data_IF_478638486004
#
_entry.id   IF_478638486004
#
_cell.length_a   1.000
_cell.length_b   1.000
_cell.length_c   1.000
_cell.angle_alpha   90.00
_cell.angle_beta   90.00
_cell.angle_gamma   90.00
#
_symmetry.space_group_name_H-M   'P 1'
#
loop_
_entity.id
_entity.type
_entity.pdbx_description
1 polymer ?
#
# COMPACT_ATOMS: atom_id res chain seq x y z
N UNK A 1 57.08 31.08 4.51
CA UNK A 1 56.87 30.42 5.89
C UNK A 1 55.97 30.80 6.53
N UNK A 2 55.09 30.13 7.48
CA UNK A 2 54.14 28.63 6.52
C UNK A 2 52.47 29.14 6.23
N UNK A 3 52.40 28.32 5.88
CA UNK A 3 50.32 28.17 5.58
C UNK A 3 50.48 27.27 6.83
N UNK A 4 48.65 27.41 7.41
CA UNK A 4 48.40 26.47 8.66
C UNK A 4 47.39 25.57 7.58
N UNK A 5 47.29 24.35 7.93
CA UNK A 5 45.99 23.25 7.17
C UNK A 5 45.53 23.17 8.60
N UNK A 6 43.98 23.53 8.27
CA UNK A 6 43.06 22.57 9.75
C UNK A 6 43.09 20.98 9.01
N UNK A 7 43.47 20.20 10.19
CA UNK A 7 43.37 19.14 9.91
C UNK A 7 42.01 18.51 10.71
N UNK A 8 41.03 18.25 9.26
CA UNK A 8 39.91 17.76 9.70
C UNK A 8 40.24 15.99 10.84
N UNK A 9 39.23 16.02 11.56
CA UNK A 9 39.16 14.29 12.34
C UNK A 9 38.87 13.55 11.24
N UNK A 10 38.75 12.30 10.99
CA UNK A 10 38.35 11.03 10.66
C UNK A 10 37.01 10.57 10.81
N UNK A 11 35.98 10.79 10.59
CA UNK A 11 35.11 9.57 10.83
C UNK A 11 35.17 8.50 11.11
N UNK A 12 34.55 7.56 11.54
CA UNK A 12 34.25 5.86 12.01
C UNK A 12 34.08 5.55 10.27
N UNK A 13 35.88 4.49 10.12
CA UNK A 13 35.50 3.62 8.51
C UNK A 13 34.79 2.46 9.05
N UNK A 14 33.97 2.88 8.10
CA UNK A 14 32.87 0.94 8.14
C UNK A 14 33.89 0.48 7.19
N UNK A 15 33.94 -0.80 7.90
CA UNK A 15 34.51 -1.79 7.05
C UNK A 15 34.18 -2.05 5.42
N UNK A 16 35.27 -2.09 4.46
CA UNK A 16 35.26 -2.25 2.94
C UNK A 16 35.65 -3.72 3.04
N UNK A 17 34.54 -4.61 2.60
CA UNK A 17 34.90 -6.14 2.88
C UNK A 17 36.30 -6.19 1.23
N UNK A 18 37.15 -6.26 1.66
CA UNK A 18 38.55 -6.65 1.24
C UNK A 18 37.57 -7.77 -0.60
N UNK A 19 38.18 -6.89 -1.47
CA UNK A 19 38.00 -7.11 -2.98
C UNK A 19 39.63 -8.23 -2.84
N UNK A 20 39.01 -9.29 -2.69
CA UNK A 20 40.50 -10.88 -2.60
C UNK A 20 40.49 -10.75 -4.49
N UNK A 21 41.92 -11.29 -4.69
CA UNK A 21 42.08 -11.14 -6.13
C UNK A 21 41.66 -12.78 -6.36
N UNK A 22 41.29 -12.64 -7.63
CA UNK A 22 41.45 -13.87 -8.46
C UNK A 22 42.36 -15.27 -8.30
N UNK A 23 41.36 -16.44 -7.54
CA UNK A 23 42.13 -17.61 -7.73
C UNK A 23 40.67 -18.09 -8.22
N UNK A 24 40.87 -18.67 -9.35
CA UNK A 24 39.82 -19.32 -10.41
C UNK A 24 39.02 -20.33 -9.42
N UNK A 25 37.63 -20.40 -9.52
CA UNK A 25 36.91 -21.62 -9.93
C UNK A 25 35.80 -21.56 -10.43
N UNK A 26 35.01 -22.18 -11.11
CA UNK A 26 34.06 -22.11 -12.11
C UNK A 26 33.14 -20.92 -12.17
N UNK A 27 32.13 -20.52 -12.87
CA UNK A 27 30.99 -19.49 -12.79
C UNK A 27 30.00 -19.97 -11.62
N UNK A 28 29.79 -20.09 -10.50
CA UNK A 28 28.95 -19.39 -9.18
C UNK A 28 28.53 -18.84 -9.88
N UNK A 29 26.98 -18.97 -9.23
CA UNK A 29 25.62 -19.03 -9.89
C UNK A 29 25.92 -17.51 -9.37
N UNK A 30 25.34 -16.36 -10.50
CA UNK A 30 24.97 -15.24 -10.32
C UNK A 30 23.91 -14.68 -8.84
N UNK A 31 24.36 -12.93 -8.08
CA UNK A 31 23.42 -12.72 -6.82
C UNK A 31 21.92 -13.07 -7.46
N UNK A 32 21.30 -13.15 -8.43
CA UNK A 32 20.02 -13.86 -8.78
C UNK A 32 19.40 -14.71 -8.18
N UNK A 33 20.29 -16.00 -8.37
CA UNK A 33 20.41 -17.31 -8.02
C UNK A 33 20.21 -17.38 -6.46
N UNK A 34 20.84 -16.61 -6.15
CA UNK A 34 21.51 -16.57 -4.57
C UNK A 34 20.16 -16.10 -4.01
N UNK A 35 19.52 -14.95 -4.44
CA UNK A 35 18.04 -14.46 -3.83
C UNK A 35 17.06 -15.65 -4.19
N UNK A 36 17.12 -16.82 -4.84
CA UNK A 36 15.92 -17.83 -5.50
C UNK A 36 16.33 -19.50 -4.28
N UNK A 37 17.61 -19.41 -3.91
CA UNK A 37 18.40 -20.66 -3.27
C UNK A 37 17.71 -20.26 -2.14
N UNK A 38 17.16 -18.65 -1.07
CA UNK A 38 17.20 -18.81 0.29
C UNK A 38 16.14 -18.79 0.31
N UNK A 39 15.17 -19.41 -0.98
CA UNK A 39 13.58 -19.59 -0.45
C UNK A 39 13.41 -21.90 -0.96
N UNK A 40 14.58 -22.09 -0.96
CA UNK A 40 14.19 -23.65 -1.29
C UNK A 40 14.89 -24.45 0.13
N UNK A 41 15.73 -23.58 0.64
CA UNK A 41 16.03 -24.06 2.14
C UNK A 41 15.13 -24.53 3.07
N UNK A 42 14.23 -23.82 3.40
CA UNK A 42 13.30 -24.01 4.39
C UNK A 42 12.67 -25.91 4.01
N UNK A 43 12.72 -26.38 3.16
CA UNK A 43 11.65 -27.37 3.06
C UNK A 43 12.83 -28.43 3.04
N UNK A 44 13.37 -29.06 3.91
CA UNK A 44 13.43 -30.95 4.01
C UNK A 44 15.15 -30.75 4.38
N UNK A 45 15.20 -31.44 5.94
CA UNK A 45 15.93 -32.69 5.83
C UNK A 45 16.34 -33.05 7.09
N UNK A 46 15.47 -34.08 7.41
CA UNK A 46 15.08 -34.70 9.00
C UNK A 46 15.50 -36.29 8.56
N UNK A 47 16.54 -36.97 8.43
CA UNK A 47 16.72 -38.24 7.99
C UNK A 47 18.15 -38.28 8.62
N UNK A 48 17.76 -39.59 9.84
CA UNK A 48 18.39 -40.35 9.87
C UNK A 48 18.55 -42.03 9.58
N UNK A 49 19.86 -42.97 9.28
CA UNK A 49 19.48 -44.34 8.77
C UNK A 49 19.22 -45.84 9.44
N UNK A 50 18.44 -46.36 8.43
CA UNK A 50 18.91 -47.90 9.13
C UNK A 50 17.51 -48.48 8.64
N UNK A 51 17.36 -49.60 7.97
CA UNK A 51 18.10 -50.63 7.50
C UNK A 51 17.43 -51.71 6.63
N UNK A 52 17.93 -52.33 5.78
CA UNK A 52 17.47 -53.60 4.88
C UNK A 52 16.87 -54.53 5.49
N UNK A 53 15.77 -55.09 4.41
CA UNK A 53 15.84 -56.56 4.11
C UNK A 53 14.43 -56.77 3.10
N UNK A 54 14.79 -57.69 2.05
CA UNK A 54 14.40 -58.02 1.06
C UNK A 54 13.20 -58.86 1.17
N UNK A 55 12.56 -58.96 0.32
CA UNK A 55 10.73 -60.23 0.31
C UNK A 55 10.12 -59.50 -1.24
N UNK A 56 10.69 -60.72 -2.24
CA UNK A 56 10.20 -61.22 -3.37
C UNK A 56 8.55 -61.77 -3.44
N UNK A 57 7.93 -61.49 -4.11
CA UNK A 57 6.95 -62.43 -4.65
C UNK A 57 6.11 -62.28 -5.60
N UNK A 58 5.37 -61.75 -7.45
CA UNK A 58 4.87 -62.25 -8.00
C UNK A 58 3.07 -62.00 -7.59
N UNK A 59 2.53 -61.55 -9.02
CA UNK A 59 1.19 -61.43 -10.07
C UNK A 59 -0.20 -62.03 -9.49
N UNK A 60 -1.15 -61.10 -9.62
CA UNK A 60 -1.71 -60.96 -11.29
C UNK A 60 -3.23 -59.99 -11.15
N UNK A 61 -3.17 -58.85 -12.24
CA UNK A 61 -4.35 -58.92 -13.09
C UNK A 61 -5.80 -59.28 -12.56
N UNK A 62 -6.23 -57.99 -12.79
CA UNK A 62 -8.00 -58.12 -12.93
C UNK A 62 -8.61 -56.69 -13.39
N UNK A 63 -9.25 -57.02 -14.92
CA UNK A 63 -9.58 -56.25 -15.83
C UNK A 63 -10.88 -55.62 -15.67
N UNK A 64 -11.08 -54.24 -15.92
CA UNK A 64 -12.20 -53.50 -16.76
C UNK A 64 -13.35 -53.29 -15.69
N UNK A 65 -14.26 -51.76 -16.13
CA UNK A 65 -14.35 -51.30 -17.43
C UNK A 65 -15.29 -50.14 -17.18
N UNK A 66 -15.51 -48.73 -17.96
CA UNK A 66 -16.74 -47.92 -17.92
C UNK A 66 -17.59 -47.79 -17.29
N UNK A 67 -17.85 -46.81 -17.34
CA UNK A 67 -19.10 -45.75 -17.52
C UNK A 67 -19.24 -45.04 -16.10
N UNK A 68 -20.06 -43.62 -16.45
CA UNK A 68 -20.84 -42.95 -17.47
C UNK A 68 -20.86 -41.55 -17.01
N UNK A 69 -21.05 -40.89 -17.83
CA UNK A 69 -21.54 -39.42 -18.75
C UNK A 69 -22.03 -38.20 -17.69
N UNK A 70 -21.36 -37.42 -18.36
CA UNK A 70 -21.99 -35.72 -18.37
C UNK A 70 -23.64 -36.26 -18.47
N UNK A 71 -24.09 -35.34 -17.79
CA UNK A 71 -25.17 -33.96 -18.28
C UNK A 71 -25.74 -33.42 -16.99
N UNK A 72 -26.30 -32.20 -17.46
CA UNK A 72 -26.69 -30.94 -16.04
C UNK A 72 -26.84 -29.80 -16.63
N UNK A 73 -27.55 -29.30 -17.62
CA UNK A 73 -27.17 -27.72 -17.97
C UNK A 73 -28.63 -27.30 -17.07
N UNK A 74 -28.53 -25.94 -16.91
CA UNK A 74 -30.30 -24.83 -16.57
C UNK A 74 -29.39 -24.32 -15.17
N UNK A 75 -29.83 -23.59 -14.92
CA UNK A 75 -30.03 -22.14 -15.52
C UNK A 75 -29.54 -20.98 -15.25
N UNK A 76 -29.44 -19.60 -15.54
CA UNK A 76 -28.90 -18.65 -15.02
C UNK A 76 -30.09 -17.78 -14.57
N UNK A 77 -29.69 -17.28 -13.06
CA UNK A 77 -30.50 -16.49 -12.32
C UNK A 77 -29.77 -15.02 -12.56
N UNK A 78 -30.28 -14.55 -13.01
CA UNK A 78 -29.89 -12.51 -13.53
C UNK A 78 -30.33 -11.98 -11.88
N UNK A 79 -29.62 -11.55 -11.18
CA UNK A 79 -29.95 -10.45 -10.14
C UNK A 79 -29.80 -9.04 -10.84
N UNK A 80 -30.30 -8.48 -10.99
CA UNK A 80 -30.95 -7.42 -11.63
C UNK A 80 -30.09 -6.01 -10.14
N UNK A 81 -29.19 -5.28 -10.52
CA UNK A 81 -28.23 -4.49 -9.87
C UNK A 81 -29.17 -2.68 -10.18
N UNK A 82 -30.03 -2.59 -8.71
CA UNK A 82 -30.37 -1.19 -9.17
C UNK A 82 -29.47 -0.05 -8.40
N UNK A 83 -29.27 0.63 -9.34
CA UNK A 83 -28.72 2.18 -9.38
C UNK A 83 -29.40 2.80 -9.87
N UNK A 84 -28.99 3.48 -8.00
CA UNK A 84 -30.41 4.67 -7.69
C UNK A 84 -28.94 5.82 -8.36
N UNK A 85 -29.73 6.68 -9.50
CA UNK A 85 -28.84 7.61 -10.30
C UNK A 85 -30.07 9.23 -9.71
N UNK A 86 -29.49 10.10 -8.90
CA UNK A 86 -30.43 11.27 -8.57
C UNK A 86 -30.08 11.81 -9.22
N UNK A 87 -30.63 12.14 -10.72
CA UNK A 87 -30.63 13.78 -11.08
C UNK A 87 -31.25 14.83 -10.39
N UNK A 88 -30.70 15.75 -9.90
CA UNK A 88 -31.54 17.26 -9.41
C UNK A 88 -31.44 18.03 -10.54
N UNK A 89 -33.08 18.73 -11.30
CA UNK A 89 -32.81 19.65 -12.22
C UNK A 89 -33.35 20.77 -11.56
N UNK A 90 -32.26 21.46 -12.08
CA UNK A 90 -32.12 22.77 -11.97
C UNK A 90 -33.78 23.97 -11.51
N UNK A 91 -33.76 24.95 -10.39
CA UNK A 91 -34.52 26.22 -10.97
C UNK A 91 -33.37 27.17 -10.12
N UNK A 92 -32.78 27.95 -10.48
CA UNK A 92 -32.05 29.17 -10.17
C UNK A 92 -31.97 30.13 -10.70
N UNK A 93 -33.19 30.92 -11.05
CA UNK A 93 -33.39 32.04 -12.02
C UNK A 93 -32.42 32.92 -12.57
N UNK A 94 -32.49 33.39 -14.08
CA UNK A 94 -31.79 34.40 -14.29
C UNK A 94 -32.18 36.04 -14.12
N UNK A 95 -31.69 36.80 -13.13
CA UNK A 95 -32.42 38.13 -13.06
C UNK A 95 -31.20 38.86 -13.45
N UNK A 96 -30.73 39.28 -14.49
CA UNK A 96 -30.38 40.66 -14.90
C UNK A 96 -31.19 41.33 -14.63
N UNK A 97 -31.24 42.23 -14.34
CA UNK A 97 -32.10 43.76 -13.53
C UNK A 97 -31.40 45.02 -14.47
N UNK A 98 -31.37 45.12 -15.64
CA UNK A 98 -31.35 46.63 -16.20
C UNK A 98 -31.80 47.62 -15.31
N UNK A 99 -31.02 48.64 -15.06
CA UNK A 99 -31.74 49.71 -14.26
C UNK A 99 -32.65 50.80 -15.16
N UNK A 100 -33.47 51.31 -14.48
CA UNK A 100 -34.19 52.43 -14.54
C UNK A 100 -34.82 53.22 -13.19
N UNK A 101 -34.41 54.20 -13.50
CA UNK A 101 -34.16 55.31 -12.67
C UNK A 101 -35.41 56.45 -12.25
N UNK A 102 -35.26 56.51 -11.12
CA UNK A 102 -35.82 57.74 -10.40
C UNK A 102 -37.45 58.52 -10.56
N UNK A 103 -37.79 58.85 -9.28
CA UNK A 103 -39.02 59.72 -9.08
C UNK A 103 -39.86 59.27 -8.34
N UNK A 104 -40.32 59.67 -7.25
CA UNK A 104 -40.19 61.57 -6.62
C UNK A 104 -40.86 60.88 -5.03
N UNK A 105 -39.62 62.06 -4.37
CA UNK A 105 -40.98 63.08 -3.21
C UNK A 105 -41.77 62.12 -1.94
N UNK A 106 -41.35 62.75 -0.90
CA UNK A 106 -43.14 63.21 0.19
C UNK A 106 -42.64 62.72 1.27
N UNK A 107 -42.31 63.53 2.41
CA UNK A 107 -42.13 62.78 3.84
C UNK A 107 -43.34 62.80 4.13
N UNK A 108 -43.58 62.20 5.00
CA UNK A 108 -44.84 61.90 6.49
C UNK A 108 -44.63 61.29 7.71
N UNK A 109 -44.89 61.89 8.87
CA UNK A 109 -44.68 61.29 10.21
C UNK A 109 -46.32 60.41 10.71
N UNK A 110 -45.79 59.52 11.16
CA UNK A 110 -46.67 59.40 12.46
C UNK A 110 -47.88 58.49 12.37
N UNK A 111 -47.89 57.51 13.20
CA UNK A 111 -49.26 57.06 13.90
C UNK A 111 -49.92 55.37 13.51
N UNK A 112 -49.31 54.81 14.49
CA UNK A 112 -50.30 53.45 15.50
C UNK A 112 -51.55 52.91 14.69
N UNK A 113 -51.53 51.61 14.90
CA UNK A 113 -52.59 50.88 15.59
C UNK A 113 -52.87 49.44 15.35
N UNK A 114 -52.61 48.33 16.43
CA UNK A 114 -52.59 47.37 16.60
C UNK A 114 -53.20 45.99 16.12
N UNK A 115 -52.16 44.79 16.15
CA UNK A 115 -52.95 44.13 16.37
C UNK A 115 -51.74 42.48 16.23
N UNK A 116 -51.42 41.52 16.44
CA UNK A 116 -50.74 40.43 16.98
C UNK A 116 -52.04 39.37 17.10
N UNK A 117 -51.78 37.69 16.95
CA UNK A 117 -50.58 37.12 16.67
C UNK A 117 -50.78 36.10 15.87
N UNK A 118 -49.51 35.57 15.78
CA UNK A 118 -49.77 34.05 15.03
C UNK A 118 -48.49 33.83 14.18
N UNK A 119 -46.75 34.39 14.24
CA UNK A 119 -45.79 34.10 14.07
C UNK A 119 -45.24 32.81 14.34
N UNK A 120 -45.45 31.71 13.77
CA UNK A 120 -44.95 30.19 14.01
C UNK A 120 -43.79 30.77 13.78
N UNK A 121 -42.68 30.82 14.26
CA UNK A 121 -41.12 30.73 13.95
C UNK A 121 -40.58 29.47 14.53
N UNK A 122 -40.36 29.24 12.71
CA UNK A 122 -39.76 28.14 12.55
C UNK A 122 -38.47 28.26 12.64
N UNK A 123 -37.62 28.43 13.35
CA UNK A 123 -36.36 28.21 13.67
C UNK A 123 -35.40 27.21 12.56
N UNK A 124 -35.04 27.30 11.49
CA UNK A 124 -34.19 26.60 10.56
C UNK A 124 -33.59 25.49 11.54
N UNK A 125 -33.66 24.41 12.30
CA UNK A 125 -32.52 23.60 12.73
C UNK A 125 -31.93 23.49 11.65
N UNK A 126 -30.70 23.78 11.95
CA UNK A 126 -29.34 23.43 11.43
C UNK A 126 -28.77 21.95 11.71
N UNK A 127 -29.11 21.43 11.19
CA UNK A 127 -28.38 19.99 10.92
C UNK A 127 -26.98 20.31 10.82
N UNK A 128 -25.88 19.74 11.77
CA UNK A 128 -24.68 19.56 11.66
C UNK A 128 -24.00 18.60 10.16
N UNK A 129 -23.82 19.56 9.47
CA UNK A 129 -22.90 19.04 8.32
C UNK A 129 -21.77 18.43 8.90
N UNK A 130 -21.44 16.87 8.78
CA UNK A 130 -20.50 16.49 9.77
C UNK A 130 -18.86 17.04 8.61
N UNK A 131 -18.18 17.42 9.42
CA UNK A 131 -16.47 18.37 8.70
C UNK A 131 -16.24 17.07 8.37
N UNK A 132 -15.47 16.91 7.08
CA UNK A 132 -14.52 15.89 6.35
C UNK A 132 -13.52 15.95 7.30
N UNK A 133 -13.38 14.05 7.42
CA UNK A 133 -12.53 13.45 7.82
C UNK A 133 -10.92 13.82 7.80
N UNK A 134 -10.09 14.42 8.58
CA UNK A 134 -8.47 14.72 8.19
C UNK A 134 -7.93 13.54 7.89
N UNK A 135 -6.59 14.27 7.29
CA UNK A 135 -5.79 12.92 6.85
C UNK A 135 -5.40 11.84 8.12
N UNK A 136 -4.84 12.46 9.00
CA UNK A 136 -5.02 11.18 10.24
C UNK A 136 -5.63 10.35 10.18
N UNK A 137 -7.32 11.09 10.12
CA UNK A 137 -8.29 10.22 10.43
C UNK A 137 -8.34 9.15 9.56
N UNK A 138 -8.49 9.78 8.18
CA UNK A 138 -8.81 8.83 6.91
C UNK A 138 -7.89 7.80 6.99
N UNK A 139 -6.44 7.91 7.43
CA UNK A 139 -5.33 6.62 7.63
C UNK A 139 -5.59 6.23 8.67
N UNK A 140 -6.40 6.42 9.93
CA UNK A 140 -6.85 5.80 10.73
C UNK A 140 -8.51 5.18 10.34
N UNK A 141 -9.09 4.88 9.52
CA UNK A 141 -10.04 4.39 8.98
C UNK A 141 -9.70 2.83 8.54
N UNK A 142 -10.29 1.50 8.89
CA UNK A 142 -10.52 0.51 7.90
C UNK A 142 -11.64 0.46 7.26
N UNK A 143 -11.55 -0.55 6.19
CA UNK A 143 -12.14 -0.52 5.91
C UNK A 143 -12.98 -1.92 5.18
N UNK A 144 -14.36 -2.19 4.84
CA UNK A 144 -14.59 -3.85 4.85
C UNK A 144 -13.95 -4.01 3.04
N UNK A 145 -12.66 -5.13 3.05
CA UNK A 145 -12.55 -5.65 1.61
C UNK A 145 -12.17 -6.92 1.60
N UNK A 146 -13.01 -7.82 1.20
CA UNK A 146 -12.41 -9.80 0.87
C UNK A 146 -10.85 -9.90 0.81
N UNK A 147 -10.35 -10.27 1.37
CA UNK A 147 -9.46 -11.14 1.20
C UNK A 147 -9.10 -12.38 0.24
N UNK A 148 -10.32 -12.48 -0.23
CA UNK A 148 -10.15 -12.98 -1.38
C UNK A 148 -11.17 -12.20 -2.66
N UNK A 149 -11.02 -11.30 -2.34
CA UNK A 149 -11.20 -9.93 -3.63
C UNK A 149 -10.26 -10.24 -4.85
N UNK A 150 -11.10 -10.49 -6.24
CA UNK A 150 -10.26 -9.76 -7.59
C UNK A 150 -11.17 -9.40 -8.18
N UNK A 151 -10.64 -7.86 -8.53
CA UNK A 151 -11.45 -6.76 -9.24
C UNK A 151 -10.88 -6.56 -10.48
N UNK A 152 -10.42 -5.83 -11.13
CA UNK A 152 -10.68 -5.80 -12.38
C UNK A 152 -9.20 -5.55 -13.26
N UNK A 153 -8.19 -5.68 -12.82
CA UNK A 153 -6.91 -6.26 -13.08
C UNK A 153 -6.20 -4.84 -13.97
N UNK A 154 -7.00 -4.29 -14.13
CA UNK A 154 -7.19 -2.99 -14.59
C UNK A 154 -6.32 -1.45 -14.19
N UNK A 155 -5.17 -0.76 -14.15
CA UNK A 155 -5.37 0.57 -13.07
C UNK A 155 -5.44 1.83 -13.82
N UNK A 156 -5.74 2.83 -13.13
CA UNK A 156 -5.72 3.80 -13.27
C UNK A 156 -4.31 4.71 -12.67
N UNK A 157 -3.85 5.48 -13.34
CA UNK A 157 -2.99 6.31 -12.30
C UNK A 157 -3.72 7.19 -11.76
N UNK A 158 -3.06 7.69 -10.37
CA UNK A 158 -3.89 8.69 -9.74
C UNK A 158 -3.26 10.38 -10.33
N UNK A 159 -4.08 10.91 -10.66
CA UNK A 159 -3.69 12.37 -11.43
C UNK A 159 -3.40 13.22 -10.24
N UNK A 160 -2.19 13.68 -10.55
CA UNK A 160 -1.31 14.85 -10.16
C UNK A 160 0.42 14.91 -9.85
N UNK A 161 1.04 15.82 -9.29
CA UNK A 161 2.48 15.92 -9.11
C UNK A 161 2.31 16.45 -8.13
N UNK A 162 3.76 15.72 -7.18
CA UNK A 162 3.70 16.07 -6.25
C UNK A 162 5.51 16.37 -5.91
N UNK A 163 5.91 17.59 -5.92
CA UNK A 163 7.12 17.83 -6.07
C UNK A 163 8.04 17.10 -4.67
N UNK A 164 9.42 16.85 -5.06
CA UNK A 164 10.57 16.06 -4.11
C UNK A 164 10.48 17.33 -3.32
N UNK A 165 10.51 17.02 -2.00
CA UNK A 165 10.68 17.93 -0.96
C UNK A 165 12.70 18.20 -0.86
N UNK A 166 13.38 17.46 -0.80
CA UNK A 166 14.95 16.90 -0.59
C UNK A 166 15.94 17.64 -1.48
N UNK A 167 16.64 17.30 -1.51
CA UNK A 167 17.95 17.50 -2.61
C UNK A 167 18.77 16.41 -2.48
N UNK A 168 18.47 15.17 -1.99
CA UNK A 168 18.77 13.88 -1.74
C UNK A 168 18.83 13.25 -3.56
N UNK A 169 19.70 11.95 -3.63
CA UNK A 169 19.25 11.41 -4.75
C UNK A 169 18.04 10.82 -5.00
N UNK A 170 17.21 11.74 -6.35
CA UNK A 170 15.56 12.07 -6.70
C UNK A 170 15.33 10.39 -7.12
N UNK A 171 13.79 9.91 -6.67
CA UNK A 171 13.23 9.23 -7.15
C UNK A 171 12.19 9.13 -8.13
N UNK A 172 11.99 9.23 -9.03
CA UNK A 172 10.25 9.59 -9.62
C UNK A 172 9.43 8.45 -9.57
N UNK A 173 8.00 8.01 -9.41
CA UNK A 173 7.25 7.30 -9.02
C UNK A 173 5.89 7.86 -9.63
N UNK A 174 5.05 6.72 -9.90
CA UNK A 174 3.41 6.94 -10.09
C UNK A 174 3.24 6.28 -9.70
N UNK A 175 1.62 6.41 -9.08
CA UNK A 175 0.81 5.69 -8.30
C UNK A 175 -0.14 5.18 -8.74
N UNK A 176 -0.33 4.13 -9.19
CA UNK A 176 -1.38 3.18 -10.16
C UNK A 176 -2.53 2.95 -8.65
N UNK A 177 -3.72 2.91 -9.44
CA UNK A 177 -4.90 1.94 -8.38
C UNK A 177 -6.01 1.29 -9.25
N UNK A 178 -6.03 -0.31 -8.80
CA UNK A 178 -6.77 -0.74 -9.77
C UNK A 178 -8.21 -0.35 -10.01
N UNK A 179 -8.93 -0.47 -10.55
CA UNK A 179 -10.46 -0.10 -10.92
C UNK A 179 -11.64 -1.01 -9.98
N UNK A 180 -12.11 -0.51 -9.33
CA UNK A 180 -13.31 -1.58 -8.41
C UNK A 180 -12.81 -1.92 -6.98
N UNK A 181 -11.73 -1.49 -6.86
CA UNK A 181 -11.42 -1.43 -4.98
C UNK A 181 -12.42 -0.65 -4.12
N UNK A 182 -13.51 0.59 -4.54
CA UNK A 182 -13.94 1.06 -3.52
C UNK A 182 -13.10 1.92 -2.38
N UNK A 183 -11.67 2.11 -3.14
CA UNK A 183 -11.00 2.40 -1.92
C UNK A 183 -10.61 4.19 -2.75
N UNK A 184 -9.75 5.02 -1.72
CA UNK A 184 -9.55 6.54 -1.84
C UNK A 184 -7.83 6.31 -2.71
N UNK A 185 -8.34 6.69 -3.59
CA UNK A 185 -7.26 6.45 -4.28
C UNK A 185 -6.49 7.88 -3.84
N UNK A 186 -6.65 9.07 -4.07
CA UNK A 186 -5.93 10.14 -3.52
C UNK A 186 -5.44 10.12 -1.99
N UNK A 187 -6.28 9.26 -1.14
CA UNK A 187 -5.64 9.36 0.49
C UNK A 187 -4.40 8.55 0.13
N UNK A 188 -4.81 7.63 -0.77
CA UNK A 188 -3.36 6.23 -1.12
C UNK A 188 -1.99 6.98 -1.29
N UNK A 189 -2.24 8.46 -2.62
CA UNK A 189 -0.92 8.21 -2.93
C UNK A 189 -0.66 9.68 -2.18
N UNK A 190 -1.48 10.45 -1.68
CA UNK A 190 -0.74 11.28 -0.10
C UNK A 190 0.17 10.74 0.87
N UNK A 191 -0.42 9.44 1.11
CA UNK A 191 0.08 8.19 2.33
C UNK A 191 1.38 7.81 1.69
N UNK A 192 1.70 7.55 0.30
CA UNK A 192 2.97 7.20 -0.32
C UNK A 192 3.28 8.47 -0.21
N UNK A 193 2.78 9.91 -0.21
CA UNK A 193 3.61 10.76 -0.96
C UNK A 193 4.46 11.33 0.55
N UNK A 194 3.72 11.35 1.67
CA UNK A 194 4.09 11.79 3.00
C UNK A 194 4.97 10.75 3.77
N UNK A 195 4.61 9.07 3.41
CA UNK A 195 5.22 8.26 4.06
C UNK A 195 6.96 8.29 3.54
N UNK A 196 7.22 7.98 2.27
CA UNK A 196 8.30 8.53 1.66
C UNK A 196 9.55 9.43 1.96
N UNK A 197 8.56 10.40 1.78
CA UNK A 197 9.35 11.71 2.36
C UNK A 197 9.97 12.31 3.84
N UNK A 198 9.31 11.50 4.61
CA UNK A 198 9.26 11.36 6.21
C UNK A 198 10.78 11.48 6.50
N UNK A 199 11.17 12.08 7.40
CA UNK A 199 12.45 12.08 7.71
C UNK A 199 12.77 10.85 8.39
N UNK A 200 11.73 9.95 8.94
CA UNK A 200 12.52 8.59 9.76
C UNK A 200 12.11 7.76 8.49
N UNK A 201 11.88 7.78 6.89
CA UNK A 201 11.55 6.77 5.81
C UNK A 201 12.99 6.98 4.86
N UNK A 202 13.31 6.37 4.16
CA UNK A 202 14.16 6.44 2.88
C UNK A 202 14.73 7.70 2.74
N UNK A 203 13.68 8.71 3.00
CA UNK A 203 14.43 10.43 2.70
C UNK A 203 15.32 10.80 3.51
N UNK A 204 15.40 10.01 4.62
CA UNK A 204 16.41 10.25 6.06
C UNK A 204 17.75 10.70 5.84
N UNK A 205 17.94 12.00 6.48
CA UNK A 205 19.23 12.94 6.21
C UNK A 205 19.66 13.51 5.09
N UNK A 206 18.60 13.50 4.18
CA UNK A 206 18.51 14.00 2.63
C UNK A 206 19.16 13.41 1.64
N UNK A 207 19.35 11.48 2.13
CA UNK A 207 19.98 11.04 1.24
C UNK A 207 19.59 10.65 0.15
N UNK A 208 18.04 10.45 -0.04
CA UNK A 208 17.15 10.77 -1.40
C UNK A 208 15.90 11.28 -0.90
N UNK A 209 15.21 11.58 -2.06
CA UNK A 209 13.68 12.64 -2.22
C UNK A 209 12.82 11.16 -3.22
N UNK A 210 11.68 11.54 -2.96
CA UNK A 210 10.95 10.91 -3.73
C UNK A 210 9.65 12.01 -4.12
N UNK A 211 9.42 12.31 -6.00
CA UNK A 211 8.59 12.64 -6.76
C UNK A 211 7.68 12.15 -7.38
N UNK A 212 6.40 12.41 -6.77
CA UNK A 212 5.18 11.74 -7.30
C UNK A 212 5.21 12.83 -8.67
N UNK A 213 4.75 12.02 -9.92
CA UNK A 213 4.65 11.70 -11.41
C UNK A 213 3.06 11.24 -12.03
N UNK A 214 2.22 11.59 -12.59
CA UNK A 214 1.08 11.12 -12.97
C UNK A 214 1.25 10.84 -14.60
N UNK A 215 1.80 11.26 -15.55
CA UNK A 215 2.55 10.95 -16.76
C UNK A 215 3.79 11.04 -17.40
N UNK A 216 4.49 10.21 -18.18
CA UNK A 216 5.49 10.33 -18.59
C UNK A 216 6.08 8.90 -17.55
N UNK A 217 7.73 8.81 -18.05
CA UNK A 217 8.34 7.78 -17.64
C UNK A 217 8.66 7.31 -16.24
N UNK A 218 8.22 7.05 -15.12
CA UNK A 218 8.76 6.69 -13.52
C UNK A 218 9.71 5.76 -13.93
N UNK A 219 10.82 5.97 -12.40
CA UNK A 219 12.07 5.03 -11.83
C UNK A 219 10.55 4.18 -11.81
N UNK A 220 10.02 3.93 -11.12
CA UNK A 220 8.91 2.71 -10.44
C UNK A 220 7.52 2.80 -10.53
N UNK A 221 6.96 2.27 -10.47
CA UNK A 221 5.05 2.08 -10.19
C UNK A 221 4.90 1.85 -8.86
N UNK A 222 3.92 2.49 -7.79
CA UNK A 222 3.31 1.78 -6.69
C UNK A 222 1.96 1.64 -6.81
N UNK A 223 1.78 0.29 -6.73
CA UNK A 223 -0.04 0.00 -7.15
C UNK A 223 -0.61 -0.64 -6.36
N UNK A 224 -1.95 0.42 -5.88
CA UNK A 224 -2.65 -0.65 -4.89
C UNK A 224 -3.80 -1.64 -5.78
N UNK A 225 -3.39 -2.36 -5.33
CA UNK A 225 -4.53 -3.89 -6.38
C UNK A 225 -5.18 -5.07 -5.39
N UNK A 226 -5.79 -5.81 -5.36
CA UNK A 226 -6.80 -6.42 -5.22
C UNK A 226 -5.63 -7.74 -4.65
N UNK A 227 -6.20 -8.35 -3.47
CA UNK A 227 -5.41 -9.45 -3.33
C UNK A 227 -5.28 -10.73 -4.53
N UNK A 228 -6.12 -10.99 -5.56
CA UNK A 228 -6.12 -11.52 -6.40
C UNK A 228 -5.37 -11.21 -7.94
N UNK A 229 -5.09 -9.75 -8.10
CA UNK A 229 -4.33 -9.26 -8.87
C UNK A 229 -3.11 -9.06 -8.11
N UNK A 230 -3.32 -8.86 -7.31
CA UNK A 230 -1.66 -8.43 -6.52
C UNK A 230 -0.60 -10.10 -6.02
N UNK A 231 -1.32 -11.06 -6.12
CA UNK A 231 -1.09 -12.20 -6.32
C UNK A 231 -0.44 -13.12 -8.05
N UNK A 232 -1.34 -12.73 -8.78
CA UNK A 232 -0.83 -12.17 -10.20
C UNK A 232 0.24 -11.44 -10.62
N UNK A 233 0.66 -10.37 -9.89
CA UNK A 233 1.48 -9.71 -10.38
C UNK A 233 2.84 -9.88 -9.40
N UNK A 234 2.82 -10.38 -8.43
CA UNK A 234 4.42 -11.34 -7.45
C UNK A 234 4.32 -12.39 -8.10
N UNK A 235 4.11 -13.06 -8.72
CA UNK A 235 4.09 -14.08 -9.69
C UNK A 235 4.74 -13.97 -10.27
N UNK A 236 4.98 -12.97 -11.25
CA UNK A 236 5.86 -12.36 -12.45
C UNK A 236 7.27 -12.60 -12.20
N UNK A 237 7.53 -12.31 -10.68
CA UNK A 237 9.25 -12.11 -9.78
C UNK A 237 8.71 -13.55 -9.23
N UNK A 238 8.19 -14.80 -9.45
CA UNK A 238 8.29 -15.65 -8.63
C UNK A 238 8.06 -15.95 -6.88
N UNK A 239 7.21 -14.80 -6.83
CA UNK A 239 6.68 -15.00 -5.32
C UNK A 239 5.02 -15.20 -5.14
N UNK A 240 4.86 -15.80 -4.38
CA UNK A 240 3.30 -16.36 -4.09
C UNK A 240 3.10 -15.53 -2.84
N UNK A 241 2.01 -15.06 -2.95
CA UNK A 241 1.11 -14.48 -1.64
C UNK A 241 -0.33 -14.89 -2.13
N UNK A 242 -0.61 -15.80 -2.37
CA UNK A 242 -2.36 -15.76 -2.46
C UNK A 242 -2.60 -16.68 -1.32
N UNK A 243 -1.64 -17.75 -0.59
CA UNK A 243 -2.23 -17.65 1.55
C UNK A 243 -2.03 -16.53 2.21
N UNK A 244 -0.89 -15.43 1.79
CA UNK A 244 -0.44 -14.98 3.32
C UNK A 244 -1.28 -13.66 2.64
N UNK A 245 -1.54 -13.23 1.58
CA UNK A 245 -1.74 -11.79 1.39
C UNK A 245 -1.42 -10.73 1.78
N UNK A 246 0.33 -10.76 1.19
CA UNK A 246 0.66 -10.08 1.42
C UNK A 246 1.57 -9.14 0.27
N UNK A 247 1.84 -7.65 0.72
CA UNK A 247 2.30 -6.73 -0.56
C UNK A 247 3.95 -7.42 -0.98
N UNK A 248 4.11 -7.30 -2.19
CA UNK A 248 5.56 -7.44 -2.67
C UNK A 248 5.99 -6.70 -3.69
N UNK A 249 7.47 -6.28 -3.88
CA UNK A 249 8.05 -5.96 -4.74
C UNK A 249 8.43 -6.56 -6.24
N UNK A 250 7.02 -7.16 -7.41
CA UNK A 250 7.37 -7.15 -8.17
C UNK A 250 8.59 -6.84 -9.10
N UNK A 251 9.61 -7.20 -8.49
CA UNK A 251 11.03 -6.86 -9.06
C UNK A 251 11.29 -7.39 -10.50
N UNK A 252 10.49 -8.07 -11.26
CA UNK A 252 10.78 -8.44 -12.68
C UNK A 252 9.82 -7.45 -13.68
N UNK A 253 9.70 -6.47 -12.92
CA UNK A 253 8.38 -5.17 -13.33
C UNK A 253 8.77 -4.00 -12.57
N UNK A 254 7.86 -3.03 -13.38
CA UNK A 254 8.25 -1.57 -12.65
C UNK A 254 7.61 -1.12 -11.34
N UNK A 255 6.75 -2.46 -11.37
CA UNK A 255 5.37 -2.44 -9.87
C UNK A 255 5.92 -3.09 -8.81
N UNK A 256 5.45 -1.56 -7.87
CA UNK A 256 5.55 -2.39 -6.53
C UNK A 256 3.94 -2.29 -5.92
N UNK A 257 3.70 -3.58 -5.85
CA UNK A 257 2.60 -3.83 -5.42
C UNK A 257 2.21 -3.84 -3.82
N UNK A 258 1.49 -3.00 -3.78
CA UNK A 258 0.42 -2.92 -2.59
C UNK A 258 -0.88 -3.67 -2.23
N UNK A 259 -0.67 -4.61 -1.79
CA UNK A 259 -2.13 -5.34 -1.29
C UNK A 259 -3.23 -4.95 -0.62
N UNK A 260 -4.49 -4.77 -1.95
CA UNK A 260 -5.45 -3.54 -1.09
C UNK A 260 -6.56 -4.14 0.56
N UNK A 261 -6.02 -5.31 0.63
CA UNK A 261 -6.47 -5.98 1.68
C UNK A 261 -6.39 -6.19 2.91
N UNK A 262 -4.68 -5.18 2.77
CA UNK A 262 -3.57 -5.00 3.68
C UNK A 262 -3.60 -3.74 3.97
N UNK A 263 -3.83 -2.61 3.26
CA UNK A 263 -4.51 -1.37 3.26
C UNK A 263 -5.52 -1.12 4.21
N UNK A 264 -6.43 -2.06 3.37
CA UNK A 264 -8.17 -1.90 3.81
C UNK A 264 -7.83 -2.24 5.75
N UNK A 265 -7.16 -3.52 6.33
CA UNK A 265 -7.82 -3.65 7.20
C UNK A 265 -6.33 -3.85 8.16
N UNK A 266 -5.23 -4.09 7.54
CA UNK A 266 -4.07 -3.94 8.31
C UNK A 266 -3.37 -5.71 8.47
N UNK A 267 -2.90 -5.55 9.06
CA UNK A 267 -2.02 -6.96 10.00
C UNK A 267 -2.39 -7.20 11.45
N UNK A 268 -2.62 -8.65 12.03
CA UNK A 268 -2.99 -9.12 13.25
C UNK A 268 -1.87 -8.26 14.65
N UNK A 269 -0.40 -8.30 13.67
CA UNK A 269 0.82 -7.90 14.12
C UNK A 269 0.77 -6.43 14.59
N UNK A 270 -0.56 -5.34 14.07
CA UNK A 270 -0.42 -3.76 14.63
C UNK A 270 -1.14 -4.09 15.54
N UNK A 271 -2.45 -5.07 15.88
CA UNK A 271 -3.92 -5.00 16.14
C UNK A 271 -4.66 -3.38 15.13
N UNK A 272 -5.44 -2.99 16.47
CA UNK A 272 -6.06 -1.57 15.99
C UNK A 272 -5.06 -0.09 15.15
N UNK A 273 -3.52 -0.85 15.34
CA UNK A 273 -2.71 0.67 14.65
C UNK A 273 -2.55 0.46 13.14
N UNK A 274 -3.92 0.67 12.38
CA UNK A 274 -3.95 0.59 10.69
C UNK A 274 -2.95 1.97 10.30
N UNK A 275 -3.07 3.26 10.57
CA UNK A 275 -2.42 4.19 10.73
C UNK A 275 -0.52 3.85 10.25
N UNK A 276 0.16 3.41 11.52
CA UNK A 276 1.49 3.05 11.33
C UNK A 276 1.16 1.49 10.36
N UNK A 277 0.76 0.77 10.61
CA UNK A 277 0.69 -0.35 9.30
C UNK A 277 0.90 -0.02 7.80
N UNK A 278 -0.10 1.17 7.31
CA UNK A 278 -0.20 1.40 6.21
C UNK A 278 1.38 2.25 6.16
N UNK A 279 2.32 2.63 6.88
CA UNK A 279 3.54 3.40 7.00
C UNK A 279 4.21 2.66 6.21
N UNK A 280 4.11 0.86 7.35
CA UNK A 280 5.20 0.28 7.67
C UNK A 280 5.57 -0.59 5.98
N UNK A 281 3.89 -1.04 5.67
CA UNK A 281 3.61 -1.71 4.43
C UNK A 281 4.68 -0.72 2.84
N UNK A 282 4.17 0.46 2.88
CA UNK A 282 4.69 1.05 1.99
C UNK A 282 6.20 1.48 2.07
N UNK A 283 6.66 1.28 3.29
CA UNK A 283 8.38 1.39 3.34
C UNK A 283 8.53 -0.01 3.24
N UNK A 284 8.17 -0.89 3.94
CA UNK A 284 9.17 -2.23 3.33
C UNK A 284 9.10 -2.65 1.78
N UNK A 285 7.51 -2.41 0.94
CA UNK A 285 7.84 -2.72 -0.08
C UNK A 285 9.07 -2.20 -1.15
N UNK A 286 8.67 -0.55 -1.07
CA UNK A 286 9.88 0.48 -1.46
C UNK A 286 11.26 0.00 -1.15
N UNK A 287 11.44 -0.04 0.43
CA UNK A 287 12.89 -0.98 0.76
C UNK A 287 13.31 -2.48 -0.13
N UNK A 288 12.54 -3.00 -0.54
CA UNK A 288 12.90 -3.93 -1.47
C UNK A 288 13.11 -3.27 -2.93
N UNK A 289 12.07 -2.60 -3.51
CA UNK A 289 12.35 -1.99 -4.46
C UNK A 289 14.10 -0.75 -4.98
N UNK A 290 14.02 -0.32 -3.66
CA UNK A 290 15.55 0.11 -3.12
C UNK A 290 17.07 -0.85 -2.72
N UNK A 291 16.34 -2.26 -2.86
CA UNK A 291 17.62 -3.19 -3.21
C UNK A 291 17.74 -3.87 -1.57
N UNK A 292 16.88 -3.25 -0.61
CA UNK A 292 16.64 -4.13 0.88
C UNK A 292 16.43 -5.14 1.02
N UNK A 293 17.11 -6.17 1.30
CA UNK A 293 16.58 -7.46 1.33
C UNK A 293 15.50 -7.59 3.15
N UNK A 294 14.94 -8.94 3.95
CA UNK A 294 14.70 -8.92 4.97
C UNK A 294 15.35 -9.16 5.75
N UNK A 295 15.36 -8.67 7.11
CA UNK A 295 15.99 -8.89 8.28
C UNK A 295 15.20 -9.17 8.84
N UNK A 296 15.57 -9.97 10.48
CA UNK A 296 14.71 -10.09 11.22
C UNK A 296 15.15 -9.20 12.75
N UNK A 297 14.79 -8.71 13.59
CA UNK A 297 14.69 -8.46 15.19
C UNK A 297 15.27 -9.59 15.82
N UNK A 298 16.70 -9.06 16.54
CA UNK A 298 17.70 -9.68 17.33
C UNK A 298 17.40 -9.63 18.67
N UNK A 299 16.72 -8.88 19.17
CA UNK A 299 16.02 -8.28 20.91
C UNK A 299 15.17 -8.05 21.31
N UNK A 300 14.86 -9.07 21.97
CA UNK A 300 13.68 -8.42 22.92
C UNK A 300 13.22 -6.95 23.56
N UNK A 301 11.77 -7.14 22.44
CA UNK A 301 11.31 -5.47 23.06
C UNK A 301 12.07 -4.59 22.67
N UNK A 302 12.88 -4.72 21.31
CA UNK A 302 12.74 -3.33 20.48
C UNK A 302 12.17 -3.41 19.05
N UNK A 303 12.36 -2.25 18.98
CA UNK A 303 11.46 -1.82 17.40
C UNK A 303 12.23 -2.93 16.15
N UNK A 304 11.11 -3.57 15.77
CA UNK A 304 11.64 -4.73 14.31
C UNK A 304 12.13 -3.80 13.77
N UNK A 305 13.07 -3.95 13.08
CA UNK A 305 13.36 -3.32 11.70
C UNK A 305 12.64 -3.35 10.26
N UNK A 306 12.25 -1.99 9.53
CA UNK A 306 11.00 -2.21 8.77
C UNK A 306 11.07 -3.59 7.82
N UNK A 307 12.32 -3.57 7.05
CA UNK A 307 12.23 -4.77 6.35
C UNK A 307 12.02 -5.87 7.11
N UNK A 308 12.37 -6.00 8.42
CA UNK A 308 11.30 -7.27 8.77
C UNK A 308 9.44 -7.63 8.03
N UNK A 309 9.63 -9.45 8.24
CA UNK A 309 8.22 -9.21 7.42
C UNK A 309 7.35 -9.59 8.51
N UNK A 310 6.94 -7.66 9.03
CA UNK A 310 5.91 -7.67 10.23
C UNK A 310 4.57 -7.56 10.21
N UNK A 311 3.77 -8.06 8.77
CA UNK A 311 2.80 -8.27 8.59
C UNK A 311 2.59 -9.96 8.73
N UNK A 312 3.35 -10.98 8.52
CA UNK A 312 3.61 -11.85 9.26
C UNK A 312 3.74 -12.46 10.89
N UNK A 313 4.99 -11.86 11.27
CA UNK A 313 5.21 -12.03 12.42
C UNK A 313 6.08 -11.04 13.38
N UNK A 314 6.13 -10.32 14.32
CA UNK A 314 7.02 -9.89 15.41
C UNK A 314 7.11 -10.81 16.23
N UNK A 315 6.89 -11.49 17.01
CA UNK A 315 7.30 -13.17 17.69
C UNK A 315 7.96 -14.22 16.94
N UNK A 316 9.35 -14.02 17.34
CA UNK A 316 9.86 -15.83 16.77
C UNK A 316 11.01 -16.17 17.63
N UNK A 317 11.40 -17.27 17.68
CA UNK A 317 13.03 -17.63 18.81
C UNK A 317 12.82 -17.12 20.07
N UNK A 318 11.34 -16.56 21.06
CA UNK A 318 11.53 -16.23 21.94
C UNK A 318 11.54 -14.55 22.20
N UNK A 319 11.88 -14.39 21.04
CA UNK A 319 11.95 -12.33 20.64
C UNK A 319 10.53 -12.02 20.90
N UNK A 320 10.04 -11.08 21.06
CA UNK A 320 8.81 -10.36 21.15
C UNK A 320 9.79 -8.63 20.29
N UNK A 321 9.42 -8.46 19.86
CA UNK A 321 9.73 -7.14 18.88
C UNK A 321 8.31 -5.92 18.41
N UNK A 322 8.54 -5.29 19.02
CA UNK A 322 7.88 -3.77 18.97
C UNK A 322 7.51 -3.36 17.23
N UNK A 323 6.29 -3.48 16.58
CA UNK A 323 5.52 -2.98 15.55
C UNK A 323 6.47 -1.74 15.23
N UNK A 324 6.88 -1.83 14.14
CA UNK A 324 7.77 -0.39 13.48
C UNK A 324 7.59 -0.11 11.92
N UNK A 325 7.04 1.06 11.66
CA UNK A 325 7.31 1.52 9.94
C UNK A 325 7.95 2.07 9.85
N UNK A 326 8.90 2.76 10.08
CA UNK A 326 10.23 3.31 9.57
C UNK A 326 11.34 2.41 9.86
N UNK A 327 12.14 3.10 8.55
CA UNK A 327 13.92 2.81 8.29
C UNK A 327 14.36 3.22 9.41
N UNK A 328 14.55 4.51 10.11
CA UNK A 328 15.00 5.26 10.89
C UNK A 328 14.22 6.21 11.91
N UNK A 329 13.90 4.95 12.93
CA UNK A 329 12.58 5.65 13.88
C UNK A 329 13.37 6.72 14.62
N UNK A 330 14.19 7.21 14.89
CA UNK A 330 15.21 7.80 15.65
C UNK A 330 15.49 9.20 15.08
N UNK A 331 15.20 9.45 14.04
CA UNK A 331 15.41 10.91 12.84
C UNK A 331 14.41 12.04 13.14
#
# INVERSE_FOLDING_TARGET
MPQGMSQGAPGPRIPRQRQEADAGLGPGPGLRQAYVDAFDESEGSGERPGTDESGTEEAEKGKGAKGRAFTGIAAAAVTTVLAVVVAGQVAAGRHDATAQTQSAAGGGLDARVSASPGGTGSTPSVTPSAAPLTYDQKMGVRYPLSATLKASGKFDAVPGFDKAPGKGQKYTYRVDVEKGLGLDAALFAQAVQKTLNDKRSWAHNGARTFERISSGTPDFVITLASPGTTAEWCAKSGLDTTEDNVSCDSASTERVMINAYRWAQGSKTYGDAIHPYRQMLINHEVGHRLGYGHVTCDKDGELAPVMQQQTKFLDHDGIHCLANPWPYPGS
#
